data_IF_458636991235
#
_entry.id   IF_458636991235
#
_cell.length_a   1.000
_cell.length_b   1.000
_cell.length_c   1.000
_cell.angle_alpha   90.00
_cell.angle_beta   90.00
_cell.angle_gamma   90.00
#
_symmetry.space_group_name_H-M   'P 1'
#
loop_
_entity.id
_entity.type
_entity.pdbx_description
1 polymer ?
#
# COMPACT_ATOMS: atom_id res chain seq x y z
N UNK A 1 52.14 -32.83 -45.36
CA UNK A 1 52.35 -31.05 -44.94
C UNK A 1 52.40 -31.13 -43.70
N UNK A 2 53.54 -31.38 -43.21
CA UNK A 2 53.23 -31.10 -41.79
C UNK A 2 53.63 -29.51 -41.72
N UNK A 3 52.54 -29.15 -41.05
CA UNK A 3 52.53 -27.53 -40.67
C UNK A 3 53.32 -26.84 -39.37
N UNK A 4 54.32 -26.54 -39.15
CA UNK A 4 54.87 -26.00 -37.63
C UNK A 4 54.11 -24.82 -36.66
N UNK A 5 53.48 -25.23 -35.63
CA UNK A 5 52.62 -24.84 -34.90
C UNK A 5 53.56 -23.90 -33.40
N UNK A 6 54.82 -23.67 -33.69
CA UNK A 6 55.78 -23.03 -32.89
C UNK A 6 56.04 -21.78 -33.22
N UNK A 7 54.84 -20.88 -33.62
CA UNK A 7 55.59 -19.35 -33.84
C UNK A 7 54.42 -18.19 -33.44
N UNK A 8 53.64 -19.24 -32.44
CA UNK A 8 52.66 -18.14 -31.55
C UNK A 8 53.07 -17.49 -30.28
N UNK A 9 53.95 -18.13 -29.58
CA UNK A 9 54.65 -18.15 -28.21
C UNK A 9 55.82 -16.91 -27.69
N UNK A 10 56.08 -15.81 -28.54
CA UNK A 10 57.25 -14.68 -28.65
C UNK A 10 56.25 -13.17 -28.68
N UNK A 11 55.69 -12.65 -28.11
CA UNK A 11 55.12 -11.59 -28.27
C UNK A 11 55.77 -11.01 -26.54
N UNK A 12 56.70 -9.83 -26.29
CA UNK A 12 56.99 -9.28 -25.17
C UNK A 12 56.08 -8.29 -24.24
N UNK A 13 55.91 -8.88 -23.54
CA UNK A 13 54.74 -7.49 -22.25
C UNK A 13 54.98 -7.04 -22.55
N UNK A 14 54.74 -5.85 -22.80
CA UNK A 14 55.31 -4.33 -21.93
C UNK A 14 54.40 -3.86 -20.73
N UNK A 15 55.64 -3.48 -19.83
CA UNK A 15 54.87 -2.97 -18.57
C UNK A 15 53.75 -2.10 -18.66
N UNK A 16 52.35 -2.70 -18.20
CA UNK A 16 51.20 -1.05 -17.69
C UNK A 16 51.92 0.02 -17.08
N UNK A 17 51.65 0.91 -17.46
CA UNK A 17 52.08 2.17 -16.32
C UNK A 17 50.50 2.11 -15.91
N UNK A 18 50.35 1.90 -14.44
CA UNK A 18 48.69 2.29 -13.50
C UNK A 18 49.08 3.74 -13.35
N UNK A 19 48.81 4.71 -13.80
CA UNK A 19 48.40 6.00 -13.05
C UNK A 19 46.82 6.52 -13.43
N UNK A 20 45.52 6.12 -12.34
CA UNK A 20 44.11 7.21 -13.08
C UNK A 20 44.50 9.01 -12.53
N UNK A 21 44.77 9.15 -13.40
CA UNK A 21 44.41 10.84 -12.77
C UNK A 21 43.10 10.89 -12.42
N UNK A 22 42.77 11.17 -11.73
CA UNK A 22 41.51 11.82 -11.16
C UNK A 22 41.58 13.00 -10.86
N UNK A 23 40.54 13.50 -12.01
CA UNK A 23 39.78 14.92 -11.97
C UNK A 23 39.14 14.85 -10.66
N UNK A 24 38.98 16.58 -10.22
CA UNK A 24 38.38 16.75 -8.96
C UNK A 24 36.96 16.53 -9.07
N UNK A 25 36.13 16.35 -8.38
CA UNK A 25 34.83 16.49 -8.32
C UNK A 25 33.84 17.93 -8.19
N UNK A 26 33.47 17.96 -9.68
CA UNK A 26 32.91 19.31 -10.32
C UNK A 26 31.57 19.39 -8.68
N UNK A 27 31.90 20.39 -8.10
CA UNK A 27 31.09 21.21 -7.38
C UNK A 27 29.81 21.19 -7.93
N UNK A 28 28.47 21.10 -6.98
CA UNK A 28 26.90 21.12 -7.27
C UNK A 28 26.73 22.47 -7.66
N UNK A 29 27.52 23.27 -7.89
CA UNK A 29 27.19 24.76 -8.68
C UNK A 29 27.52 24.25 -9.66
N UNK A 30 28.32 23.66 -10.36
CA UNK A 30 28.92 23.47 -11.81
C UNK A 30 28.53 22.44 -13.04
N UNK A 31 27.77 21.63 -11.99
CA UNK A 31 26.73 20.70 -11.97
C UNK A 31 25.41 21.45 -12.92
N UNK A 32 25.17 22.66 -11.86
CA UNK A 32 23.65 23.22 -12.36
C UNK A 32 24.11 24.29 -13.52
N UNK A 33 25.01 24.73 -13.69
CA UNK A 33 25.46 25.24 -15.02
C UNK A 33 25.35 24.80 -16.21
N UNK A 34 25.89 23.52 -15.92
CA UNK A 34 26.23 22.81 -17.14
C UNK A 34 24.51 22.14 -17.71
N UNK A 35 23.61 21.82 -16.50
CA UNK A 35 22.34 21.61 -17.20
C UNK A 35 21.37 22.41 -17.48
N UNK A 36 21.22 23.58 -17.06
CA UNK A 36 20.86 24.96 -17.12
C UNK A 36 21.05 25.43 -18.60
N UNK A 37 22.59 25.08 -19.23
CA UNK A 37 22.90 25.58 -20.60
C UNK A 37 22.43 24.57 -21.62
N UNK A 38 22.30 23.27 -21.12
CA UNK A 38 21.44 22.19 -22.24
C UNK A 38 19.92 22.29 -22.16
N UNK A 39 19.11 23.18 -21.40
CA UNK A 39 17.68 23.05 -21.52
C UNK A 39 17.46 24.40 -22.40
N UNK A 40 18.60 25.80 -22.59
CA UNK A 40 17.56 26.57 -23.36
C UNK A 40 16.79 27.76 -22.65
N UNK A 41 16.89 27.32 -21.00
CA UNK A 41 16.02 28.39 -20.49
C UNK A 41 16.10 29.98 -20.75
N UNK A 42 14.81 30.83 -21.05
CA UNK A 42 15.08 32.31 -21.04
C UNK A 42 15.47 33.28 -19.53
N UNK A 43 16.33 34.16 -19.92
CA UNK A 43 17.15 35.00 -18.64
C UNK A 43 16.85 35.13 -17.69
N UNK A 44 15.37 35.69 -17.52
CA UNK A 44 14.25 36.29 -16.46
C UNK A 44 14.18 34.96 -15.73
N UNK A 45 14.74 33.85 -16.16
CA UNK A 45 14.27 32.54 -14.80
C UNK A 45 15.43 32.01 -14.37
N UNK A 46 16.59 33.08 -14.60
CA UNK A 46 17.97 33.07 -13.81
C UNK A 46 18.07 33.97 -12.08
N UNK A 47 16.98 35.12 -12.12
CA UNK A 47 17.01 35.63 -10.82
C UNK A 47 16.52 34.74 -9.64
N UNK A 48 17.54 35.06 -8.31
CA UNK A 48 16.85 34.19 -7.32
C UNK A 48 16.15 35.17 -6.20
N UNK A 49 15.15 35.26 -5.74
CA UNK A 49 14.30 36.00 -4.99
C UNK A 49 15.21 36.16 -3.66
N UNK A 50 15.83 37.46 -3.66
CA UNK A 50 16.46 38.06 -2.55
C UNK A 50 15.20 37.72 -0.94
N UNK A 51 15.88 36.89 -0.21
CA UNK A 51 15.46 37.03 1.36
C UNK A 51 15.26 37.80 1.96
N UNK A 52 13.84 38.11 1.85
CA UNK A 52 13.09 39.17 2.58
C UNK A 52 12.94 38.86 4.54
N UNK A 53 13.74 39.45 5.16
CA UNK A 53 13.77 39.32 6.38
C UNK A 53 12.27 39.05 6.87
N UNK A 54 12.16 37.84 7.82
CA UNK A 54 10.93 37.74 8.02
C UNK A 54 11.54 38.05 10.20
N UNK A 55 10.94 39.17 10.70
CA UNK A 55 10.83 39.31 11.79
C UNK A 55 10.14 38.40 13.27
N UNK A 56 10.73 37.76 14.31
CA UNK A 56 10.50 36.81 14.93
C UNK A 56 9.22 36.99 15.64
N UNK A 57 8.87 35.73 16.12
CA UNK A 57 7.68 36.05 16.93
C UNK A 57 7.99 34.50 17.50
N UNK A 58 8.54 34.83 19.07
CA UNK A 58 7.92 34.03 20.37
C UNK A 58 6.80 34.20 20.36
N UNK A 59 6.63 32.54 20.89
CA UNK A 59 5.25 32.40 21.62
C UNK A 59 5.69 31.04 22.30
N UNK A 60 6.02 31.39 23.67
CA UNK A 60 5.86 30.23 24.68
C UNK A 60 4.48 30.61 24.93
N UNK A 61 3.82 29.44 24.95
CA UNK A 61 2.41 28.90 25.89
C UNK A 61 2.42 27.25 25.58
N UNK A 62 2.62 26.95 27.15
CA UNK A 62 2.90 25.54 27.84
C UNK A 62 1.53 24.37 27.31
N UNK A 63 2.03 22.99 26.81
CA UNK A 63 1.17 22.33 26.44
C UNK A 63 0.80 21.82 27.59
N UNK A 64 -0.87 21.18 28.33
CA UNK A 64 -1.31 20.30 28.93
C UNK A 64 -0.87 19.17 28.90
N UNK A 65 -0.67 19.02 30.10
CA UNK A 65 -0.22 17.62 30.43
C UNK A 65 -1.14 16.47 30.76
N UNK A 66 -1.20 15.27 29.84
CA UNK A 66 -2.70 14.77 29.52
C UNK A 66 -2.18 13.47 30.98
N UNK A 67 -3.07 13.80 31.84
CA UNK A 67 -3.24 13.14 33.26
C UNK A 67 -3.16 11.38 33.03
N UNK A 68 -2.31 10.95 34.04
CA UNK A 68 -2.68 9.17 33.83
C UNK A 68 -3.32 9.04 35.04
N UNK A 69 -4.18 8.25 34.17
CA UNK A 69 -5.32 7.86 35.43
C UNK A 69 -5.22 6.20 35.66
N UNK A 70 -4.20 6.14 36.64
CA UNK A 70 -4.08 5.14 37.56
C UNK A 70 -4.90 4.09 37.52
N UNK A 71 -5.40 3.45 37.00
CA UNK A 71 -6.61 2.47 37.18
C UNK A 71 -5.74 1.03 38.46
N UNK A 72 -6.01 1.59 39.97
CA UNK A 72 -5.76 0.77 40.87
C UNK A 72 -6.55 -1.07 40.84
N UNK A 73 -5.80 -1.74 40.83
CA UNK A 73 -6.17 -3.14 40.97
C UNK A 73 -6.61 -3.17 42.67
N UNK A 74 -7.49 -3.52 43.05
CA UNK A 74 -7.91 -3.84 44.03
C UNK A 74 -8.03 -5.49 44.36
N UNK A 75 -7.94 -6.64 44.80
CA UNK A 75 -8.53 -7.68 45.33
C UNK A 75 -9.65 -7.39 46.07
N UNK A 76 -10.45 -7.77 46.15
CA UNK A 76 -11.10 -8.53 47.49
C UNK A 76 -12.28 -9.64 47.34
N UNK A 77 -12.29 -10.23 48.03
CA UNK A 77 -13.16 -11.32 48.00
C UNK A 77 -14.42 -11.86 48.43
N UNK A 78 -15.15 -12.69 47.90
CA UNK A 78 -16.26 -13.25 49.16
C UNK A 78 -17.73 -11.95 49.73
N UNK A 79 -18.96 -12.50 48.99
CA UNK A 79 -20.11 -13.87 49.78
C UNK A 79 -21.27 -13.60 49.19
N UNK A 80 -22.01 -14.63 49.31
CA UNK A 80 -23.14 -14.63 49.42
C UNK A 80 -24.53 -13.99 48.52
N UNK A 81 -24.91 -15.19 47.63
CA UNK A 81 -26.04 -14.81 47.49
C UNK A 81 -27.01 -15.54 48.01
N UNK A 82 -27.89 -14.76 48.84
CA UNK A 82 -29.65 -14.69 49.02
C UNK A 82 -30.36 -14.07 48.10
N UNK A 83 -31.52 -14.48 47.68
CA UNK A 83 -32.55 -14.25 47.69
C UNK A 83 -33.50 -13.75 48.92
N UNK A 84 -34.31 -12.79 48.53
CA UNK A 84 -35.99 -12.90 48.42
C UNK A 84 -36.41 -11.85 46.81
N UNK A 85 -37.07 -12.18 45.99
CA UNK A 85 -39.16 -12.33 46.27
C UNK A 85 -39.81 -11.07 46.32
N UNK A 86 -40.55 -10.69 45.54
CA UNK A 86 -41.43 -10.30 45.36
C UNK A 86 -42.01 -8.60 46.00
N UNK A 87 -42.65 -7.32 44.99
CA UNK A 87 -44.49 -8.41 44.73
C UNK A 87 -44.19 -7.04 44.52
N UNK A 88 -45.85 -6.72 43.58
CA UNK A 88 -46.55 -5.01 43.23
C UNK A 88 -46.43 -4.14 43.16
N UNK A 89 -46.83 -3.42 41.87
CA UNK A 89 -47.98 -3.94 41.29
C UNK A 89 -48.61 -2.75 40.44
N UNK A 90 -49.20 -3.18 39.12
CA UNK A 90 -50.08 -2.03 38.49
C UNK A 90 -51.07 -0.98 38.92
N UNK A 91 -50.80 0.04 38.26
CA UNK A 91 -52.19 0.59 38.64
C UNK A 91 -52.29 1.92 37.58
N UNK A 92 -52.79 1.79 36.09
CA UNK A 92 -52.68 3.14 34.84
C UNK A 92 -54.42 3.71 35.30
N UNK A 93 -55.25 4.73 34.99
CA UNK A 93 -54.48 5.57 34.00
C UNK A 93 -55.45 7.34 34.34
N UNK A 94 -55.29 8.01 33.65
CA UNK A 94 -55.87 9.32 33.64
C UNK A 94 -55.36 10.82 33.86
N UNK A 95 -55.52 11.59 33.37
CA UNK A 95 -55.21 12.97 33.19
C UNK A 95 -53.93 13.78 33.35
N UNK A 96 -53.80 14.80 32.06
CA UNK A 96 -54.09 16.12 31.57
C UNK A 96 -54.30 16.31 30.62
N UNK A 97 -55.21 17.07 30.07
CA UNK A 97 -55.95 17.98 28.92
C UNK A 97 -54.91 19.39 29.16
N UNK A 98 -54.17 19.64 28.26
CA UNK A 98 -53.30 21.26 28.50
C UNK A 98 -53.70 21.71 27.06
N UNK A 99 -54.86 22.30 27.02
CA UNK A 99 -54.57 22.87 25.13
C UNK A 99 -53.93 24.46 25.50
N UNK A 100 -53.16 24.21 24.38
CA UNK A 100 -52.80 25.30 23.58
C UNK A 100 -53.27 25.91 22.41
N UNK A 101 -53.92 27.32 23.16
CA UNK A 101 -54.83 28.04 21.79
C UNK A 101 -53.35 28.68 21.50
N UNK A 102 -53.38 28.67 20.28
CA UNK A 102 -52.13 29.47 19.19
C UNK A 102 -53.37 31.15 18.74
N UNK A 103 -52.59 31.75 18.58
CA UNK A 103 -53.21 33.21 18.16
C UNK A 103 -53.31 33.35 16.59
N UNK A 104 -54.11 34.00 16.66
CA UNK A 104 -54.51 34.13 15.06
C UNK A 104 -53.26 34.71 13.91
N UNK A 105 -53.68 34.00 12.86
CA UNK A 105 -52.72 34.69 11.41
C UNK A 105 -52.62 36.15 11.31
N UNK A 106 -51.44 36.96 10.98
CA UNK A 106 -51.78 38.08 10.34
C UNK A 106 -51.73 38.05 8.74
N UNK A 107 -52.63 38.89 7.98
CA UNK A 107 -52.73 38.97 6.93
C UNK A 107 -51.45 39.33 6.14
N UNK A 108 -51.74 38.41 4.51
CA UNK A 108 -50.39 38.54 3.67
C UNK A 108 -50.96 40.15 3.33
N UNK A 109 -49.74 40.51 2.71
CA UNK A 109 -49.72 41.60 1.88
C UNK A 109 -49.48 41.14 0.35
N UNK A 110 -50.08 41.39 -0.67
CA UNK A 110 -49.64 41.38 -2.06
C UNK A 110 -48.95 41.41 -2.19
N UNK A 111 -47.50 40.91 -2.52
CA UNK A 111 -46.15 41.28 -3.46
C UNK A 111 -46.41 41.29 -4.67
N UNK A 112 -45.41 42.52 -5.75
CA UNK A 112 -45.35 42.65 -6.78
C UNK A 112 -45.55 41.58 -8.10
N UNK A 113 -45.98 41.62 -9.02
CA UNK A 113 -45.92 40.72 -9.80
C UNK A 113 -43.95 40.56 -10.35
N UNK A 114 -43.66 39.58 -10.58
CA UNK A 114 -42.44 39.59 -11.42
C UNK A 114 -42.51 39.49 -12.38
N UNK A 115 -41.89 39.87 -13.24
CA UNK A 115 -41.63 40.66 -14.61
C UNK A 115 -41.12 39.46 -15.29
N UNK A 116 -41.16 39.13 -16.62
CA UNK A 116 -40.47 38.20 -17.53
C UNK A 116 -38.87 37.91 -17.42
N UNK A 117 -38.84 37.03 -16.82
CA UNK A 117 -37.62 36.21 -16.36
C UNK A 117 -37.34 35.33 -17.85
N UNK A 118 -36.25 36.27 -18.08
CA UNK A 118 -35.49 35.61 -19.46
C UNK A 118 -34.96 34.36 -19.10
N UNK A 119 -34.76 33.52 -19.57
CA UNK A 119 -34.06 32.12 -19.17
C UNK A 119 -32.73 32.45 -19.52
N UNK A 120 -32.36 32.27 -17.57
CA UNK A 120 -30.62 32.27 -17.70
C UNK A 120 -30.57 30.98 -18.00
N UNK A 121 -29.63 31.12 -18.92
CA UNK A 121 -28.59 29.63 -19.54
C UNK A 121 -28.66 28.89 -18.59
N UNK A 122 -28.67 27.74 -18.05
CA UNK A 122 -28.52 27.09 -17.00
C UNK A 122 -27.12 26.92 -17.10
N UNK A 123 -25.86 27.01 -16.07
CA UNK A 123 -24.68 26.90 -16.42
C UNK A 123 -24.70 25.64 -16.92
N UNK A 124 -23.64 25.02 -17.90
CA UNK A 124 -23.58 23.69 -18.53
C UNK A 124 -23.14 23.01 -17.61
N UNK A 125 -24.46 21.96 -16.98
CA UNK A 125 -23.90 20.38 -16.55
C UNK A 125 -22.16 20.61 -16.84
N UNK A 126 -21.12 20.98 -15.83
CA UNK A 126 -20.03 20.49 -15.78
C UNK A 126 -20.09 18.88 -15.60
N UNK A 127 -20.57 18.12 -16.13
CA UNK A 127 -19.76 16.63 -16.13
C UNK A 127 -18.76 16.76 -15.40
N UNK A 128 -18.24 15.98 -14.53
CA UNK A 128 -17.07 15.67 -13.85
C UNK A 128 -16.37 15.04 -14.55
N UNK A 129 -15.50 16.51 -14.61
CA UNK A 129 -14.31 16.13 -15.61
C UNK A 129 -13.82 14.65 -15.61
N UNK A 130 -14.18 13.67 -16.37
CA UNK A 130 -13.24 12.37 -16.38
C UNK A 130 -11.77 12.30 -16.29
N UNK A 131 -12.00 12.00 -14.54
CA UNK A 131 -10.47 12.51 -14.18
C UNK A 131 -9.30 11.87 -14.88
N UNK A 132 -8.81 12.53 -15.83
CA UNK A 132 -7.15 12.23 -16.07
C UNK A 132 -6.75 10.78 -15.97
N UNK A 133 -7.64 10.04 -16.67
CA UNK A 133 -7.06 8.35 -17.02
C UNK A 133 -5.86 8.63 -18.08
N UNK A 134 -5.86 9.35 -18.54
CA UNK A 134 -5.06 9.66 -19.41
C UNK A 134 -3.06 9.21 -18.65
N UNK A 135 -2.91 8.68 -18.82
CA UNK A 135 -1.39 7.92 -19.30
C UNK A 135 -0.53 7.88 -18.12
N UNK A 136 -1.30 7.14 -17.04
CA UNK A 136 -0.15 6.26 -15.76
C UNK A 136 -0.49 4.74 -16.48
N UNK A 137 0.66 5.01 -17.32
CA UNK A 137 0.72 3.01 -17.62
C UNK A 137 1.09 2.16 -16.62
N UNK A 138 1.09 1.12 -16.60
CA UNK A 138 0.97 0.10 -15.42
C UNK A 138 2.32 0.18 -14.57
N UNK A 139 3.11 0.21 -15.39
CA UNK A 139 4.39 0.45 -14.48
C UNK A 139 4.82 1.59 -13.89
N UNK A 140 3.86 3.18 -13.70
CA UNK A 140 3.62 3.68 -13.13
C UNK A 140 3.14 3.36 -11.79
N UNK A 141 2.39 2.61 -11.54
CA UNK A 141 1.72 2.09 -10.41
C UNK A 141 2.83 1.19 -9.75
N UNK A 142 3.47 0.04 -10.62
CA UNK A 142 4.48 -0.91 -9.82
C UNK A 142 5.74 -0.28 -9.34
N UNK A 143 5.88 0.96 -10.15
CA UNK A 143 6.86 2.08 -9.46
C UNK A 143 6.80 2.58 -8.29
N UNK A 144 5.44 2.69 -8.14
CA UNK A 144 4.57 3.48 -7.01
C UNK A 144 4.95 2.23 -5.91
N UNK A 145 3.90 0.96 -6.11
CA UNK A 145 4.34 0.22 -4.78
C UNK A 145 5.73 -0.28 -4.69
N UNK A 146 6.85 -0.45 -5.51
CA UNK A 146 8.00 -0.40 -5.26
C UNK A 146 9.02 0.48 -4.42
N UNK A 147 8.31 2.13 -4.65
CA UNK A 147 8.85 2.89 -3.80
C UNK A 147 8.27 2.85 -2.43
N UNK A 148 7.38 2.36 -2.37
CA UNK A 148 6.40 2.45 -0.99
C UNK A 148 6.80 1.31 0.07
N UNK A 149 7.38 0.05 -0.85
CA UNK A 149 7.67 -1.13 0.06
C UNK A 149 9.74 -0.64 0.33
N UNK A 150 10.36 0.01 -0.46
CA UNK A 150 11.53 0.30 -0.34
C UNK A 150 11.54 1.53 0.65
N UNK A 151 10.25 2.57 1.16
CA UNK A 151 10.62 3.33 2.40
C UNK A 151 10.60 2.88 3.73
N UNK A 152 11.35 3.39 4.08
CA UNK A 152 11.30 2.95 5.77
C UNK A 152 9.95 3.41 6.42
N UNK A 153 9.78 2.02 7.16
CA UNK A 153 8.85 2.61 8.50
C UNK A 153 9.17 3.90 8.94
N UNK A 154 8.21 5.18 9.58
CA UNK A 154 8.05 5.92 10.17
C UNK A 154 8.63 5.45 12.01
N UNK A 155 9.71 5.49 12.39
CA UNK A 155 9.58 5.55 13.82
C UNK A 155 8.41 5.19 14.80
N UNK A 156 7.50 6.40 14.53
CA UNK A 156 6.42 6.25 15.77
C UNK A 156 5.44 4.68 15.20
N UNK A 157 5.61 4.15 14.04
CA UNK A 157 5.16 2.94 13.98
C UNK A 157 5.60 1.81 14.37
N UNK A 158 7.26 1.78 14.71
CA UNK A 158 8.00 0.57 15.46
C UNK A 158 8.05 0.39 16.69
N UNK A 159 7.79 1.74 17.06
CA UNK A 159 7.68 2.14 18.77
C UNK A 159 6.05 1.33 18.94
N UNK A 160 5.74 1.36 18.41
CA UNK A 160 3.96 1.34 19.13
C UNK A 160 3.90 -0.35 18.21
N UNK A 161 3.29 -1.15 19.53
CA UNK A 161 2.67 -2.81 19.71
C UNK A 161 1.37 -2.57 19.18
N UNK A 162 0.67 -1.34 18.41
CA UNK A 162 -0.62 -0.98 18.61
C UNK A 162 -1.16 -1.58 17.00
N UNK A 163 -1.77 -2.42 17.40
CA UNK A 163 -2.80 -3.43 16.48
C UNK A 163 -3.63 -2.41 15.70
N UNK A 164 -4.12 -2.24 14.47
CA UNK A 164 -4.88 -1.35 13.95
C UNK A 164 -5.79 -2.67 13.09
N UNK A 165 -6.53 -1.69 12.21
CA UNK A 165 -7.38 -2.88 10.94
C UNK A 165 -7.37 -1.09 10.00
N UNK A 166 -7.58 -1.88 8.63
CA UNK A 166 -7.17 -1.78 7.31
C UNK A 166 -8.79 -1.57 6.63
N UNK A 167 -9.90 -0.61 7.21
CA UNK A 167 -11.23 -0.86 6.59
C UNK A 167 -11.59 -0.46 5.30
N UNK A 168 -12.61 -0.94 5.00
CA UNK A 168 -13.36 -0.44 3.57
C UNK A 168 -14.71 0.00 4.12
N UNK A 169 -15.09 1.10 3.35
CA UNK A 169 -16.12 1.36 3.27
C UNK A 169 -17.07 1.71 2.02
N UNK A 170 -18.21 1.31 1.85
CA UNK A 170 -18.95 1.70 0.89
C UNK A 170 -19.48 3.30 1.31
N UNK A 171 -19.62 3.81 -0.12
CA UNK A 171 -19.78 5.66 0.31
C UNK A 171 -20.74 5.90 -1.08
N UNK A 172 -21.93 6.17 -0.44
CA UNK A 172 -22.80 6.41 -1.79
C UNK A 172 -23.10 8.35 -1.40
N UNK A 173 -22.75 8.80 -2.65
CA UNK A 173 -22.94 10.39 -2.71
C UNK A 173 -24.05 11.15 -3.13
N UNK A 174 -24.45 12.43 -2.20
CA UNK A 174 -25.97 12.66 -2.64
C UNK A 174 -26.11 13.20 -4.10
N UNK A 175 -24.76 13.88 -4.93
CA UNK A 175 -25.30 14.03 -6.00
C UNK A 175 -25.11 12.46 -7.16
N UNK A 176 -24.98 11.19 -6.27
CA UNK A 176 -24.41 10.33 -7.60
C UNK A 176 -24.81 9.00 -6.83
N UNK A 177 -26.55 8.96 -6.47
CA UNK A 177 -26.91 8.10 -5.86
C UNK A 177 -26.83 6.40 -6.51
N UNK A 178 -26.48 6.47 -7.91
CA UNK A 178 -26.67 5.26 -8.63
C UNK A 178 -25.12 4.77 -8.49
N UNK A 179 -23.85 5.65 -8.00
CA UNK A 179 -22.48 4.65 -7.93
C UNK A 179 -22.32 4.39 -6.30
N UNK A 180 -22.03 3.64 -6.10
CA UNK A 180 -21.28 2.97 -5.33
C UNK A 180 -19.81 3.32 -5.25
N UNK A 181 -19.12 4.04 -4.21
CA UNK A 181 -17.85 4.64 -3.94
C UNK A 181 -17.25 3.67 -3.21
N UNK A 182 -15.89 3.55 -2.83
CA UNK A 182 -15.27 2.72 -2.03
C UNK A 182 -14.09 3.44 -1.52
N UNK A 183 -14.14 3.92 0.22
CA UNK A 183 -13.45 4.18 0.73
C UNK A 183 -12.34 3.71 1.41
N UNK A 184 -10.87 3.24 1.20
CA UNK A 184 -10.05 2.39 1.99
C UNK A 184 -9.30 3.49 2.90
N UNK A 185 -9.70 2.83 4.21
CA UNK A 185 -8.43 3.96 5.07
C UNK A 185 -7.85 2.96 6.65
N UNK A 186 -7.51 3.10 7.37
CA UNK A 186 -7.09 3.05 8.75
C UNK A 186 -7.57 3.43 9.77
N UNK A 187 -7.87 2.35 11.09
CA UNK A 187 -7.96 3.09 12.49
C UNK A 187 -7.28 1.53 13.38
N UNK A 188 -7.12 2.94 14.64
CA UNK A 188 -6.39 1.81 15.41
C UNK A 188 -7.77 2.18 16.71
N UNK A 189 -8.67 2.37 16.64
CA UNK A 189 -9.61 2.39 17.40
C UNK A 189 -10.80 1.44 16.59
N UNK A 190 -12.00 1.54 16.67
CA UNK A 190 -13.06 0.73 16.05
C UNK A 190 -13.37 1.31 14.81
N UNK A 191 -13.74 0.66 13.95
CA UNK A 191 -14.54 0.99 12.75
C UNK A 191 -15.56 1.68 12.84
N UNK A 192 -16.53 1.69 13.90
CA UNK A 192 -17.40 2.28 13.83
C UNK A 192 -17.35 3.45 14.00
N UNK A 193 -17.02 4.30 15.21
CA UNK A 193 -16.06 5.38 15.76
C UNK A 193 -15.63 5.87 14.56
N UNK A 194 -14.82 5.66 13.35
CA UNK A 194 -14.09 5.87 12.26
C UNK A 194 -14.85 6.20 11.35
N UNK A 195 -16.01 5.55 11.31
CA UNK A 195 -17.25 5.64 9.75
C UNK A 195 -18.44 7.01 10.53
N UNK A 196 -18.39 7.18 12.07
CA UNK A 196 -19.03 8.23 12.52
C UNK A 196 -18.70 9.69 12.57
N UNK A 197 -17.36 9.74 12.54
CA UNK A 197 -15.79 10.80 12.50
C UNK A 197 -15.68 10.97 11.02
N UNK A 198 -16.05 9.89 10.21
CA UNK A 198 -16.03 10.40 8.66
C UNK A 198 -17.57 11.08 8.29
N UNK A 199 -18.49 10.56 9.16
CA UNK A 199 -19.75 11.11 8.41
C UNK A 199 -20.22 12.63 9.12
N UNK A 200 -19.62 13.13 10.28
CA UNK A 200 -19.50 13.98 10.63
C UNK A 200 -18.88 15.44 9.68
N UNK A 201 -17.50 14.70 10.07
CA UNK A 201 -16.98 15.71 8.63
C UNK A 201 -17.14 15.52 7.37
N UNK A 202 -17.29 14.90 6.95
CA UNK A 202 -17.43 14.80 5.64
C UNK A 202 -18.58 14.99 4.69
N UNK A 203 -20.21 14.90 5.73
CA UNK A 203 -21.58 14.61 5.43
C UNK A 203 -22.12 13.95 4.39
N UNK A 204 -21.39 13.11 4.17
CA UNK A 204 -21.81 12.06 3.39
C UNK A 204 -23.31 11.47 3.34
N UNK A 205 -23.94 10.79 2.48
CA UNK A 205 -25.39 9.84 2.86
C UNK A 205 -25.71 8.98 3.30
N UNK A 206 -24.31 8.24 2.94
CA UNK A 206 -25.06 7.13 3.44
C UNK A 206 -23.48 6.37 3.66
N UNK A 207 -23.02 5.84 4.76
CA UNK A 207 -21.73 4.92 4.36
C UNK A 207 -22.02 3.45 5.46
N UNK A 208 -21.63 2.29 4.44
CA UNK A 208 -21.46 0.94 4.75
C UNK A 208 -20.24 0.20 5.17
N UNK A 209 -20.31 -0.40 6.27
CA UNK A 209 -18.88 -1.31 6.48
C UNK A 209 -18.67 -2.39 5.70
N UNK A 210 -17.78 -3.02 5.37
CA UNK A 210 -17.39 -4.36 4.41
C UNK A 210 -16.29 -4.58 5.50
N UNK A 211 -16.68 -5.66 5.42
CA UNK A 211 -15.85 -6.63 6.33
C UNK A 211 -14.46 -7.59 5.35
N UNK A 212 -13.17 -7.07 5.93
CA UNK A 212 -12.20 -7.68 5.29
C UNK A 212 -10.97 -8.34 6.49
N UNK A 213 -11.37 -10.04 6.95
CA UNK A 213 -11.15 -10.38 8.11
C UNK A 213 -9.58 -10.38 8.12
N UNK A 214 -8.96 -10.57 7.00
CA UNK A 214 -7.54 -10.20 6.86
C UNK A 214 -6.89 -8.87 7.44
N UNK A 215 -8.17 -7.96 7.12
CA UNK A 215 -7.35 -6.32 7.00
C UNK A 215 -7.44 -6.15 8.95
N UNK A 216 -8.06 -6.68 9.51
CA UNK A 216 -8.24 -7.05 11.36
C UNK A 216 -6.62 -7.13 11.99
N UNK A 217 -6.64 -6.52 13.11
CA UNK A 217 -5.40 -6.61 13.78
C UNK A 217 -3.92 -7.15 13.19
N UNK A 218 -3.75 -5.72 12.56
CA UNK A 218 -2.79 -5.34 12.03
C UNK A 218 -1.65 -4.49 12.49
N UNK A 219 -0.20 -5.10 12.84
CA UNK A 219 0.58 -3.97 13.65
C UNK A 219 1.06 -2.82 12.50
N UNK A 220 0.94 -3.40 11.52
CA UNK A 220 1.71 -2.33 10.20
C UNK A 220 0.53 -1.65 9.85
N UNK A 221 -0.70 -1.78 10.18
CA UNK A 221 -2.01 -0.97 9.69
C UNK A 221 -2.01 -0.01 8.58
N UNK A 222 -1.25 1.34 8.54
CA UNK A 222 -0.77 2.37 8.28
C UNK A 222 -0.18 1.79 6.58
N UNK A 223 0.76 1.00 6.74
CA UNK A 223 1.63 0.23 5.69
C UNK A 223 0.92 -0.12 4.43
N UNK A 224 0.16 -1.34 4.99
CA UNK A 224 -1.45 -2.31 4.46
C UNK A 224 -2.17 -1.09 3.78
N UNK A 225 -2.75 -0.12 4.38
CA UNK A 225 -3.65 1.07 3.71
C UNK A 225 -3.26 1.45 2.66
N UNK A 226 -1.70 2.11 2.98
CA UNK A 226 -0.78 3.12 1.86
C UNK A 226 -0.52 2.26 0.89
N UNK A 227 -0.37 0.86 0.99
CA UNK A 227 0.13 -0.13 -0.19
C UNK A 227 -1.04 -0.41 -1.13
N UNK A 228 -1.75 -0.72 -0.45
CA UNK A 228 -3.96 -0.77 -0.87
C UNK A 228 -3.93 0.43 -1.99
N UNK A 229 -4.38 1.68 -0.91
CA UNK A 229 -4.16 3.04 -1.89
C UNK A 229 -3.51 2.72 -3.18
N UNK A 230 -2.43 2.57 -3.08
CA UNK A 230 -1.07 3.07 -4.25
C UNK A 230 -1.82 1.78 -5.51
N UNK A 231 -1.87 0.52 -4.57
CA UNK A 231 -2.53 -0.28 -5.84
C UNK A 231 -3.45 0.00 -6.54
N UNK A 232 -4.14 0.77 -6.15
CA UNK A 232 -5.67 1.28 -6.65
C UNK A 232 -5.67 2.74 -7.38
N UNK A 233 -4.40 3.66 -7.04
CA UNK A 233 -4.44 4.93 -7.48
C UNK A 233 -4.47 5.17 -9.12
N UNK A 234 -4.80 4.18 -10.15
CA UNK A 234 -5.45 4.70 -11.31
C UNK A 234 -6.80 4.33 -11.74
N UNK A 235 -7.45 4.30 -9.96
CA UNK A 235 -9.23 4.04 -9.99
C UNK A 235 -9.72 5.16 -8.67
N UNK A 236 -9.09 5.88 -8.61
CA UNK A 236 -8.71 7.16 -7.91
C UNK A 236 -10.11 8.04 -8.28
N UNK A 237 -11.24 7.63 -7.13
CA UNK A 237 -12.17 8.81 -7.68
C UNK A 237 -11.82 10.13 -6.45
N UNK A 238 -11.76 11.51 -7.00
CA UNK A 238 -12.16 12.96 -6.34
C UNK A 238 -13.75 13.32 -6.48
N UNK A 239 -13.85 12.86 -5.06
CA UNK A 239 -15.43 13.24 -4.72
C UNK A 239 -14.99 14.80 -4.29
N UNK A 240 -16.14 15.71 -5.07
CA UNK A 240 -16.45 17.47 -4.11
C UNK A 240 -17.37 16.88 -3.24
N UNK A 241 -16.07 16.72 -2.20
CA UNK A 241 -16.64 16.67 -0.61
C UNK A 241 -17.04 17.93 0.03
N UNK A 242 -18.22 18.12 0.74
CA UNK A 242 -18.12 19.02 1.68
C UNK A 242 -16.77 19.78 2.63
N UNK A 243 -16.27 19.42 2.64
CA UNK A 243 -15.33 19.83 3.99
C UNK A 243 -14.19 20.09 3.27
N UNK A 244 -14.37 20.25 1.91
CA UNK A 244 -13.06 21.15 0.90
C UNK A 244 -11.81 20.76 0.92
N UNK A 245 -11.54 19.17 1.67
CA UNK A 245 -10.08 18.80 1.67
C UNK A 245 -10.08 17.42 0.33
N UNK A 246 -9.17 18.17 -0.16
CA UNK A 246 -8.82 17.03 -1.13
C UNK A 246 -8.40 15.25 -0.84
N UNK A 247 -9.60 14.58 -1.37
CA UNK A 247 -9.32 13.29 -0.93
C UNK A 247 -8.26 12.51 -1.42
N UNK A 248 -7.52 11.42 -1.27
CA UNK A 248 -7.10 10.77 -2.03
C UNK A 248 -7.28 8.90 -1.25
N UNK A 249 -8.15 9.16 -1.02
CA UNK A 249 -8.85 8.06 -0.23
C UNK A 249 -10.34 7.04 -0.35
N UNK A 250 -10.50 7.48 -1.87
CA UNK A 250 -11.73 7.13 -2.53
C UNK A 250 -11.31 5.82 -4.14
N UNK A 251 -11.97 5.38 -4.34
CA UNK A 251 -11.94 4.32 -5.27
C UNK A 251 -13.17 4.16 -5.73
N UNK A 252 -13.08 4.30 -7.74
CA UNK A 252 -13.90 3.78 -8.38
C UNK A 252 -13.88 2.43 -9.04
N UNK A 253 -13.71 1.52 -7.53
CA UNK A 253 -13.92 -0.23 -8.11
C UNK A 253 -14.90 -1.05 -7.87
N UNK A 254 -15.18 -2.17 -7.92
CA UNK A 254 -15.78 -3.00 -7.22
C UNK A 254 -15.39 -3.80 -6.26
N UNK A 255 -16.04 -4.57 -5.29
CA UNK A 255 -16.10 -4.45 -3.68
C UNK A 255 -14.91 -5.55 -3.66
N UNK A 256 -15.12 -6.24 -4.27
CA UNK A 256 -14.50 -7.57 -4.27
C UNK A 256 -12.87 -7.24 -4.56
N UNK A 257 -12.96 -6.37 -5.91
CA UNK A 257 -11.11 -6.20 -5.98
C UNK A 257 -10.90 -5.50 -5.23
N UNK A 258 -11.24 -4.44 -4.33
CA UNK A 258 -10.70 -3.98 -3.44
C UNK A 258 -10.99 -4.77 -2.44
N UNK A 259 -11.34 -5.53 -1.76
CA UNK A 259 -11.08 -6.63 -0.84
C UNK A 259 -9.82 -7.60 -1.09
N UNK A 260 -10.04 -7.86 -2.23
CA UNK A 260 -8.91 -8.56 -2.64
C UNK A 260 -7.50 -7.71 -2.55
N UNK A 261 -7.29 -7.11 -2.69
CA UNK A 261 -6.26 -5.90 -3.01
C UNK A 261 -5.93 -5.29 -1.01
N UNK A 262 -6.75 -5.33 -0.28
CA UNK A 262 -6.53 -4.95 1.49
C UNK A 262 -6.14 -6.03 1.57
N UNK A 263 -6.72 -7.39 1.36
CA UNK A 263 -6.22 -8.25 2.07
C UNK A 263 -4.98 -9.09 1.57
N UNK A 264 -4.69 -9.05 0.58
CA UNK A 264 -2.90 -8.98 -0.15
C UNK A 264 -2.37 -8.06 0.68
N UNK A 265 -2.32 -7.13 0.82
CA UNK A 265 -1.38 -6.02 1.64
C UNK A 265 -1.72 -6.32 2.93
N UNK A 266 -2.52 -6.85 3.28
CA UNK A 266 -2.95 -6.92 5.21
C UNK A 266 -1.96 -8.19 5.33
N UNK A 267 -2.03 -9.29 4.56
CA UNK A 267 -1.10 -10.55 4.86
C UNK A 267 0.28 -10.19 4.35
N UNK A 268 0.24 -9.58 2.96
CA UNK A 268 1.94 -9.12 3.41
C UNK A 268 2.92 -8.32 5.12
N UNK A 269 1.86 -7.75 5.28
CA UNK A 269 2.16 -6.84 6.76
C UNK A 269 2.04 -8.14 7.70
N UNK A 270 1.35 -8.36 8.15
CA UNK A 270 1.40 -9.53 8.97
C UNK A 270 2.41 -10.47 8.83
N UNK A 271 2.71 -10.77 7.91
CA UNK A 271 4.26 -11.80 7.11
C UNK A 271 5.48 -10.97 7.93
N UNK A 272 5.56 -10.12 8.72
CA UNK A 272 6.53 -9.10 9.46
C UNK A 272 7.55 -9.15 8.54
N UNK A 273 7.63 -8.19 7.24
CA UNK A 273 8.20 -8.14 6.30
C UNK A 273 9.33 -6.94 6.50
N UNK A 274 9.54 -6.18 7.67
CA UNK A 274 10.05 -4.99 8.21
C UNK A 274 11.50 -5.74 9.32
N UNK A 275 12.32 -5.39 9.48
CA UNK A 275 12.80 -5.21 10.62
C UNK A 275 12.84 -4.15 11.61
N UNK A 276 13.81 -4.23 12.76
CA UNK A 276 13.44 -3.41 13.85
C UNK A 276 13.75 -1.61 13.38
N UNK A 277 14.24 -1.60 12.57
CA UNK A 277 15.04 -0.32 11.94
C UNK A 277 14.11 0.37 11.02
N UNK A 278 12.94 -0.51 10.42
CA UNK A 278 12.10 -0.50 9.41
C UNK A 278 12.16 -0.38 8.52
N UNK A 279 13.26 -1.01 8.07
CA UNK A 279 13.84 -1.55 6.66
C UNK A 279 13.14 -2.50 6.45
N UNK A 280 13.08 -3.14 4.58
CA UNK A 280 12.67 -4.50 4.07
C UNK A 280 13.98 -5.32 4.72
N UNK A 281 13.49 -6.68 5.45
CA UNK A 281 14.06 -7.53 5.59
C UNK A 281 14.89 -8.21 4.42
N UNK A 282 16.09 -9.00 4.48
CA UNK A 282 17.13 -9.54 3.22
C UNK A 282 15.92 -10.23 2.43
N UNK A 283 15.10 -11.06 3.03
CA UNK A 283 14.41 -11.87 1.85
C UNK A 283 13.71 -10.83 1.28
N UNK A 284 12.63 -9.92 1.22
CA UNK A 284 11.83 -9.36 0.79
C UNK A 284 12.96 -8.65 -0.07
N UNK A 285 13.79 -7.90 0.45
CA UNK A 285 14.69 -6.72 -0.17
C UNK A 285 14.99 -8.04 -1.74
N UNK A 286 15.40 -9.03 -1.27
CA UNK A 286 15.75 -9.94 -2.27
C UNK A 286 14.60 -10.88 -3.58
N UNK A 287 13.32 -10.64 -2.89
CA UNK A 287 12.57 -10.92 -3.92
C UNK A 287 11.96 -9.60 -4.89
N UNK A 288 11.91 -8.27 -3.76
CA UNK A 288 12.29 -7.20 -4.84
C UNK A 288 13.18 -6.98 -5.83
N UNK A 289 13.70 -7.35 -6.04
CA UNK A 289 14.54 -7.30 -6.59
C UNK A 289 14.73 -7.97 -7.97
N UNK A 290 14.14 -9.54 -7.94
CA UNK A 290 13.68 -10.22 -8.45
C UNK A 290 12.30 -10.02 -9.38
N UNK A 291 11.23 -8.53 -8.71
CA UNK A 291 10.19 -8.32 -9.18
C UNK A 291 9.77 -8.68 -10.57
N UNK A 292 10.61 -7.94 -11.58
CA UNK A 292 10.40 -8.17 -12.82
C UNK A 292 10.61 -9.64 -13.45
N UNK A 293 11.03 -10.86 -12.99
CA UNK A 293 10.35 -12.12 -13.19
C UNK A 293 9.23 -12.62 -12.69
N UNK A 294 8.46 -11.99 -11.84
CA UNK A 294 7.16 -12.31 -11.54
C UNK A 294 6.13 -12.71 -12.50
N UNK A 295 5.13 -13.66 -12.31
CA UNK A 295 4.40 -13.48 -13.66
C UNK A 295 3.60 -12.43 -14.14
N UNK A 296 3.16 -11.89 -14.93
CA UNK A 296 2.59 -10.93 -15.72
C UNK A 296 3.20 -9.67 -15.68
N UNK A 297 4.66 -9.67 -16.01
CA UNK A 297 5.35 -8.71 -15.91
C UNK A 297 5.19 -7.56 -17.17
N UNK A 298 5.10 -6.65 -16.97
CA UNK A 298 5.07 -5.90 -18.59
C UNK A 298 4.03 -6.17 -18.94
N UNK A 299 4.00 -6.79 -20.56
CA UNK A 299 3.26 -7.34 -21.65
C UNK A 299 2.81 -8.34 -21.70
N UNK A 300 3.24 -9.38 -20.57
CA UNK A 300 2.85 -10.66 -20.31
C UNK A 300 1.59 -11.12 -19.68
N UNK A 301 0.63 -10.29 -19.47
CA UNK A 301 -0.17 -10.46 -18.96
C UNK A 301 -1.20 -10.74 -20.77
N UNK A 302 -2.53 -12.25 -20.17
CA UNK A 302 -3.21 -13.11 -20.88
C UNK A 302 -4.02 -12.00 -21.37
N UNK A 303 -4.52 -12.42 -22.34
CA UNK A 303 -5.57 -11.80 -23.03
C UNK A 303 -7.15 -11.95 -22.23
N UNK A 304 -7.91 -10.90 -21.88
CA UNK A 304 -8.99 -11.30 -21.24
C UNK A 304 -8.50 -10.70 -19.91
N UNK A 305 -7.42 -10.79 -19.19
CA UNK A 305 -6.91 -9.99 -17.91
C UNK A 305 -7.30 -8.60 -17.90
N UNK A 306 -8.17 -8.00 -16.89
CA UNK A 306 -7.73 -6.52 -16.53
C UNK A 306 -6.34 -5.87 -16.04
N UNK A 307 -6.14 -4.59 -16.43
CA UNK A 307 -4.82 -4.16 -15.74
C UNK A 307 -4.71 -4.35 -14.31
N UNK A 308 -6.05 -4.16 -13.51
CA UNK A 308 -5.56 -4.48 -12.05
C UNK A 308 -5.75 -6.03 -11.45
N UNK A 309 -6.01 -6.79 -12.34
CA UNK A 309 -6.11 -7.95 -11.97
C UNK A 309 -5.06 -8.92 -12.49
N UNK A 310 -4.33 -8.74 -13.61
CA UNK A 310 -2.66 -8.78 -13.74
C UNK A 310 -1.55 -8.23 -13.43
N UNK A 311 -2.11 -7.14 -12.31
CA UNK A 311 -1.16 -6.20 -11.35
C UNK A 311 -1.47 -7.13 -10.20
N UNK A 312 -2.75 -7.43 -9.53
CA UNK A 312 -3.11 -8.42 -8.49
C UNK A 312 -2.30 -9.54 -8.34
N UNK A 313 -2.52 -10.62 -9.54
CA UNK A 313 -1.70 -11.83 -9.66
C UNK A 313 0.05 -11.32 -9.35
N UNK A 314 0.55 -10.76 -10.15
CA UNK A 314 1.78 -10.19 -10.08
C UNK A 314 2.09 -10.14 -8.43
N UNK A 315 1.32 -9.43 -7.51
CA UNK A 315 1.67 -8.80 -6.15
C UNK A 315 1.66 -9.80 -5.30
N UNK A 316 0.76 -10.89 -5.70
CA UNK A 316 0.17 -12.10 -4.81
C UNK A 316 1.00 -12.77 -4.98
N UNK A 317 1.99 -12.61 -6.11
CA UNK A 317 2.81 -13.76 -6.05
C UNK A 317 4.14 -13.20 -5.39
N UNK A 318 3.87 -12.04 -5.36
CA UNK A 318 5.26 -11.46 -4.74
C UNK A 318 5.13 -11.70 -2.87
N UNK A 319 3.94 -11.48 -2.68
CA UNK A 319 3.38 -11.34 -1.29
C UNK A 319 3.01 -12.71 -0.76
N UNK A 320 3.06 -13.49 -1.26
CA UNK A 320 2.55 -14.93 -0.78
C UNK A 320 4.01 -15.58 -1.19
N UNK A 321 4.93 -15.78 -1.09
CA UNK A 321 6.22 -16.97 -1.34
C UNK A 321 5.77 -18.13 -0.96
N UNK A 322 6.06 -18.96 -2.16
CA UNK A 322 6.08 -20.24 -1.58
C UNK A 322 7.46 -20.88 -0.50
N UNK A 323 7.06 -21.54 0.13
CA UNK A 323 8.02 -21.95 1.33
C UNK A 323 9.44 -22.47 0.90
N UNK A 324 9.57 -23.11 -0.43
CA UNK A 324 10.43 -23.44 -1.00
C UNK A 324 11.44 -22.05 -1.33
N UNK A 325 11.22 -21.06 -1.92
CA UNK A 325 11.35 -19.80 -2.08
C UNK A 325 12.03 -18.87 -0.89
N UNK A 326 11.76 -19.07 0.55
CA UNK A 326 12.43 -18.94 1.59
C UNK A 326 13.52 -19.72 1.70
N UNK A 327 13.04 -21.18 1.84
CA UNK A 327 14.71 -22.22 2.16
C UNK A 327 15.82 -21.69 0.82
N UNK A 328 15.42 -22.02 -0.43
CA UNK A 328 16.57 -21.65 -0.93
C UNK A 328 17.01 -20.18 -1.21
N UNK A 329 16.56 -19.44 -0.46
CA UNK A 329 17.21 -17.82 0.01
C UNK A 329 17.89 -18.02 0.98
N UNK A 330 17.10 -18.13 2.08
CA UNK A 330 18.64 -19.18 3.41
C UNK A 330 19.46 -19.55 2.53
N UNK A 331 19.55 -20.69 1.60
CA UNK A 331 20.18 -22.02 1.58
C UNK A 331 21.59 -21.03 0.65
N UNK A 332 21.23 -19.98 -0.15
CA UNK A 332 22.24 -18.94 -1.75
C UNK A 332 22.29 -18.05 -1.27
N UNK A 333 21.91 -16.84 -0.30
CA UNK A 333 22.08 -15.65 -0.18
C UNK A 333 22.42 -15.17 1.36
N UNK A 334 21.47 -16.01 2.36
CA UNK A 334 21.90 -15.53 3.53
C UNK A 334 23.41 -16.21 3.92
N UNK A 335 24.18 -15.43 4.89
CA UNK A 335 25.46 -16.10 5.27
C UNK A 335 25.44 -17.20 6.52
N UNK A 336 25.15 -17.95 6.18
CA UNK A 336 25.23 -19.05 7.04
C UNK A 336 26.72 -19.70 6.78
N UNK A 337 26.98 -20.00 8.01
CA UNK A 337 28.28 -20.39 7.91
C UNK A 337 28.42 -22.27 7.44
N UNK A 338 26.76 -22.26 7.91
CA UNK A 338 26.77 -23.79 6.84
C UNK A 338 26.19 -23.85 5.19
N UNK A 339 26.51 -22.86 4.54
CA UNK A 339 25.52 -22.65 3.31
C UNK A 339 26.79 -23.24 2.49
N UNK A 340 27.66 -23.02 2.18
CA UNK A 340 29.00 -23.62 1.59
C UNK A 340 28.92 -25.63 1.90
N UNK A 341 28.32 -25.96 3.22
CA UNK A 341 28.19 -27.49 3.28
C UNK A 341 27.23 -27.73 2.66
N UNK A 342 25.73 -27.45 2.81
CA UNK A 342 24.75 -27.66 2.27
C UNK A 342 24.58 -27.53 0.65
N UNK A 343 25.19 -26.52 0.04
CA UNK A 343 25.49 -26.35 -1.69
C UNK A 343 26.39 -27.80 -1.73
N UNK A 344 27.59 -28.20 -1.10
CA UNK A 344 28.37 -29.11 -1.39
C UNK A 344 27.14 -30.21 -1.18
N UNK A 345 26.42 -30.82 -0.02
CA UNK A 345 25.63 -31.40 -0.24
C UNK A 345 24.53 -32.08 -1.85
N UNK A 346 24.32 -30.84 -1.92
CA UNK A 346 23.16 -30.76 -3.20
C UNK A 346 24.00 -31.29 -4.44
N UNK A 347 25.39 -30.81 -4.62
CA UNK A 347 26.48 -30.69 -5.59
C UNK A 347 26.55 -32.48 -5.36
N UNK A 348 26.77 -33.23 -4.38
CA UNK A 348 27.33 -34.40 -4.18
C UNK A 348 26.32 -34.84 -4.56
N UNK A 349 25.16 -35.04 -4.04
CA UNK A 349 23.65 -36.00 -4.31
C UNK A 349 23.33 -35.74 -5.69
N UNK A 350 23.49 -34.75 -6.40
CA UNK A 350 23.30 -34.29 -7.94
C UNK A 350 24.35 -35.40 -8.63
N UNK A 351 25.79 -35.13 -8.43
CA UNK A 351 26.71 -36.34 -8.99
C UNK A 351 26.12 -37.70 -8.82
N UNK A 352 26.37 -38.44 -7.19
CA UNK A 352 25.87 -39.22 -7.17
C UNK A 352 24.57 -39.82 -8.10
N UNK A 353 23.02 -39.67 -8.07
CA UNK A 353 21.74 -39.35 -8.80
C UNK A 353 22.44 -39.39 -10.07
N UNK A 354 23.16 -38.63 -10.66
CA UNK A 354 23.64 -38.72 -12.33
C UNK A 354 24.04 -39.89 -12.33
N UNK A 355 25.51 -40.16 -11.94
CA UNK A 355 26.05 -41.57 -11.69
C UNK A 355 25.15 -42.92 -11.70
N UNK A 356 24.23 -42.96 -10.70
CA UNK A 356 22.70 -43.94 -10.39
C UNK A 356 22.59 -44.24 -11.67
N UNK A 357 21.88 -43.14 -12.59
CA UNK A 357 20.80 -43.02 -13.60
C UNK A 357 21.95 -43.65 -14.95
N UNK A 358 23.55 -43.42 -15.08
CA UNK A 358 24.21 -43.69 -15.88
C UNK A 358 24.54 -45.54 -15.85
N UNK A 359 24.55 -45.49 -14.39
CA UNK A 359 24.88 -47.09 -14.35
C UNK A 359 23.65 -47.58 -14.44
N UNK A 360 22.57 -47.28 -14.07
CA UNK A 360 21.35 -48.34 -14.13
C UNK A 360 21.24 -48.00 -16.12
N UNK A 361 21.48 -47.34 -16.80
CA UNK A 361 21.47 -47.03 -18.20
C UNK A 361 22.22 -48.48 -18.79
N UNK A 362 23.80 -48.75 -18.41
CA UNK A 362 24.74 -49.12 -18.58
C UNK A 362 24.21 -50.35 -18.43
N UNK A 363 23.49 -50.33 -17.42
CA UNK A 363 23.04 -52.14 -16.71
C UNK A 363 21.84 -53.04 -17.31
N UNK A 364 20.97 -51.94 -17.90
CA UNK A 364 19.80 -51.98 -19.05
C UNK A 364 20.33 -52.52 -20.47
N UNK A 365 21.19 -51.22 -20.92
CA UNK A 365 21.94 -51.75 -22.53
C UNK A 365 22.99 -53.22 -22.35
N UNK A 366 23.43 -53.73 -21.48
CA UNK A 366 24.28 -54.52 -20.96
C UNK A 366 23.12 -56.15 -20.93
N UNK A 367 22.26 -55.85 -20.57
CA UNK A 367 20.64 -56.70 -20.46
C UNK A 367 20.06 -56.66 -21.80
N UNK A 368 20.16 -55.81 -22.25
CA UNK A 368 19.31 -56.06 -23.66
C UNK A 368 20.23 -56.27 -24.92
N UNK A 369 21.77 -56.55 -24.41
CA UNK A 369 22.32 -57.06 -26.14
C UNK A 369 23.00 -58.31 -25.26
N UNK A 370 22.46 -58.67 -24.03
CA UNK A 370 22.53 -60.43 -23.54
C UNK A 370 21.24 -60.60 -24.41
N UNK A 371 19.79 -59.75 -24.02
CA UNK A 371 18.86 -60.77 -25.07
C UNK A 371 18.90 -60.69 -26.35
N UNK A 372 19.73 -59.48 -27.14
CA UNK A 372 19.84 -59.59 -28.43
C UNK A 372 20.43 -61.12 -28.98
N UNK A 373 21.30 -61.65 -28.35
CA UNK A 373 22.01 -62.54 -28.83
C UNK A 373 22.19 -64.09 -28.80
N UNK A 374 20.74 -64.03 -28.23
CA UNK A 374 20.35 -65.88 -27.83
C UNK A 374 19.07 -65.50 -28.71
#
# INVERSE_FOLDING_TARGET
MRGDLKELLQAPISPISTSPTTNPPRTRKQLRKVYQKRLGLPEWARSTPSQAHRPGRTNNHPMPLEQDNDFKQTHDSRSKISTPSRDRGDYDPFQRDHGSRLPPSTPKRPGPRPGPFTPWSAPGRLEPTRTSYLNSLSDGIDNKIIKQLKEGLPKGQLDKEKLGTVYLFKVVFARDPGRTILKIGHTAGTERDRMRGIGAKCRHLSMEGEAVPEARSILLFQRAERLAQVHLDDHLYNPMCMCRTAHREYFDVDTASSRAVIGLWSTFCKSNPYDAEGNLRPFWKHRLRQVKKLPYWGDQAPEGLSKLESRQKRWEAFANPKRIEEYWFWATVAPWPWSLHIIILFQAVKIALSDAVRLSLAFLLIAAFCTWRG
#
